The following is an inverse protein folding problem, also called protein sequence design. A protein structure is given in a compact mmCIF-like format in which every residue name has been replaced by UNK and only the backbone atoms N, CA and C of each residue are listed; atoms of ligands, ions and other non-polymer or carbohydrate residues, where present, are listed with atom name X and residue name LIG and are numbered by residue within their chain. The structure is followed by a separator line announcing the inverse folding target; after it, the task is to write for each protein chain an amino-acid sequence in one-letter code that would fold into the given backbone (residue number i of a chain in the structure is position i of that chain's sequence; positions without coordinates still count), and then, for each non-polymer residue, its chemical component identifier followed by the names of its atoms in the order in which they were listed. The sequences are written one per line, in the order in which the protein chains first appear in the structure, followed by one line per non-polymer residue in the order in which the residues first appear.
data_IF_891961533622
#
_entry.id   IF_891961533622
#
_cell.length_a   1.000
_cell.length_b   1.000
_cell.length_c   1.000
_cell.angle_alpha   90.00
_cell.angle_beta   90.00
_cell.angle_gamma   90.00
#
_symmetry.space_group_name_H-M   'P 1'
#
loop_
_entity.id
_entity.type
_entity.pdbx_description
1 polymer ?
#
# COMPACT_ATOMS: atom_id res chain seq x y z
N UNK A 1 26.16 6.33 4.70
CA UNK A 1 24.81 7.26 5.94
C UNK A 1 25.63 8.64 6.25
N UNK A 2 26.69 8.94 7.37
CA UNK A 2 27.34 9.96 8.13
C UNK A 2 27.49 11.09 6.72
N UNK A 3 27.65 11.13 5.50
CA UNK A 3 27.82 12.19 4.58
C UNK A 3 26.60 12.36 4.03
N UNK A 4 26.04 11.30 3.42
CA UNK A 4 24.56 11.50 3.52
C UNK A 4 23.28 12.57 4.51
N UNK A 5 23.51 12.19 5.50
CA UNK A 5 22.86 12.94 6.43
C UNK A 5 23.24 14.11 6.88
N UNK A 6 24.90 14.78 6.54
CA UNK A 6 25.77 15.70 6.42
C UNK A 6 25.00 17.18 5.23
N UNK A 7 24.87 16.11 4.20
CA UNK A 7 24.19 16.99 3.05
C UNK A 7 22.56 17.34 3.25
N UNK A 8 21.86 16.47 3.50
CA UNK A 8 20.27 17.05 4.11
C UNK A 8 20.48 17.67 4.59
N UNK A 9 21.24 17.94 5.92
CA UNK A 9 21.23 19.12 6.83
C UNK A 9 21.25 20.14 5.93
N UNK A 10 22.13 20.48 5.00
CA UNK A 10 23.20 21.57 4.10
C UNK A 10 21.90 21.76 3.11
N UNK A 11 21.30 20.66 2.54
CA UNK A 11 20.89 21.29 1.45
C UNK A 11 19.95 22.23 1.24
N UNK A 12 18.75 22.78 2.10
CA UNK A 12 17.86 23.38 2.02
C UNK A 12 18.62 24.98 2.31
N UNK A 13 19.89 25.40 1.94
CA UNK A 13 20.41 26.67 1.92
C UNK A 13 22.00 26.35 0.90
N UNK A 14 21.85 25.71 0.40
CA UNK A 14 22.89 25.32 -0.45
C UNK A 14 22.73 24.20 -1.97
N UNK A 15 22.13 24.71 -3.37
CA UNK A 15 21.60 24.34 -4.58
C UNK A 15 22.85 23.33 -4.95
N UNK A 16 24.22 23.52 -4.76
CA UNK A 16 25.29 22.82 -5.30
C UNK A 16 25.37 21.32 -4.66
N UNK A 17 25.32 21.38 -3.05
CA UNK A 17 25.57 20.36 -2.40
C UNK A 17 24.02 19.38 -2.79
N UNK A 18 23.14 19.83 -3.78
CA UNK A 18 22.06 18.64 -4.09
C UNK A 18 22.51 17.91 -5.29
N UNK A 19 23.76 18.72 -6.13
CA UNK A 19 23.84 17.92 -6.87
C UNK A 19 25.14 17.30 -6.48
N UNK A 20 26.05 17.25 -5.97
CA UNK A 20 26.94 16.45 -5.45
C UNK A 20 25.88 15.44 -4.15
N UNK A 21 25.26 15.76 -3.78
CA UNK A 21 24.25 14.23 -2.81
C UNK A 21 24.05 13.59 -3.60
N UNK A 22 23.61 14.10 -5.21
CA UNK A 22 23.17 13.24 -6.55
C UNK A 22 24.01 12.53 -6.84
N UNK A 23 25.06 12.80 -6.99
CA UNK A 23 26.11 11.73 -7.47
C UNK A 23 27.09 10.99 -6.78
N UNK A 24 26.71 11.32 -5.58
CA UNK A 24 26.79 10.19 -4.36
C UNK A 24 26.13 8.97 -4.33
N UNK A 25 25.06 9.55 -4.43
CA UNK A 25 23.66 8.63 -4.24
C UNK A 25 23.59 7.77 -5.68
N UNK A 26 24.20 8.36 -6.48
CA UNK A 26 23.86 7.58 -8.03
C UNK A 26 25.28 7.12 -7.84
N UNK A 27 25.93 7.19 -7.42
CA UNK A 27 27.67 6.22 -7.62
C UNK A 27 27.84 5.11 -6.78
N UNK A 28 27.05 5.39 -5.54
CA UNK A 28 26.30 4.59 -4.59
C UNK A 28 25.84 3.00 -4.63
N UNK A 29 24.83 3.92 -5.37
CA UNK A 29 23.13 2.76 -5.87
C UNK A 29 23.68 2.13 -7.13
N UNK A 30 25.03 2.50 -7.95
CA UNK A 30 25.20 1.63 -9.15
C UNK A 30 26.02 1.57 -9.48
N UNK A 31 27.24 1.67 -8.45
CA UNK A 31 28.64 1.34 -8.89
C UNK A 31 28.81 0.33 -7.32
N UNK A 32 28.94 0.67 -6.06
CA UNK A 32 29.23 0.10 -5.28
C UNK A 32 28.17 -0.59 -4.34
N UNK A 33 26.79 -0.22 -4.59
CA UNK A 33 25.75 -1.52 -3.65
C UNK A 33 24.58 -1.39 -4.70
N UNK A 34 24.57 -2.22 -5.56
CA UNK A 34 23.75 -2.58 -6.56
C UNK A 34 22.21 -2.90 -5.84
N UNK A 35 22.98 -3.71 -4.70
CA UNK A 35 21.75 -4.88 -3.64
C UNK A 35 21.15 -4.21 -2.66
N UNK A 36 21.82 -3.11 -1.93
CA UNK A 36 20.95 -2.38 -0.57
C UNK A 36 20.18 -2.10 -0.65
N UNK A 37 18.68 -2.69 -0.86
CA UNK A 37 17.17 -1.53 -0.39
C UNK A 37 17.31 -0.45 -0.07
N UNK A 38 17.36 -0.09 0.91
CA UNK A 38 17.28 1.22 2.20
C UNK A 38 18.11 2.17 1.21
N UNK A 39 19.50 1.82 1.05
CA UNK A 39 20.36 3.16 0.12
C UNK A 39 19.24 3.30 -1.42
N UNK A 40 18.99 2.41 -2.18
CA UNK A 40 17.87 2.76 -3.71
C UNK A 40 16.70 3.41 -3.16
N UNK A 41 16.21 3.07 -2.24
CA UNK A 41 14.74 3.69 -1.37
C UNK A 41 15.25 5.19 -1.04
N UNK A 42 16.09 5.66 -0.31
CA UNK A 42 16.55 6.61 0.14
C UNK A 42 16.81 7.48 -1.59
N UNK A 43 17.62 6.99 -2.25
CA UNK A 43 17.83 7.69 -3.70
C UNK A 43 16.65 7.81 -4.21
N UNK A 44 15.61 6.98 -4.19
CA UNK A 44 14.16 7.56 -5.09
C UNK A 44 13.57 8.32 -4.06
N UNK A 45 13.97 8.74 -3.23
CA UNK A 45 13.16 9.38 -2.11
C UNK A 45 13.64 11.04 -2.53
N UNK A 46 15.16 11.07 -2.14
CA UNK A 46 15.92 12.12 -2.74
C UNK A 46 15.62 12.91 -3.97
N UNK A 47 15.61 11.91 -5.39
CA UNK A 47 14.89 12.66 -6.45
C UNK A 47 13.47 13.01 -5.98
N UNK A 48 12.57 11.85 -5.69
CA UNK A 48 11.48 12.76 -5.51
C UNK A 48 11.08 14.18 -4.97
N UNK A 49 12.17 14.66 -3.82
CA UNK A 49 12.03 15.29 -3.10
C UNK A 49 12.84 16.76 -3.85
N UNK A 50 13.47 16.46 -4.87
CA UNK A 50 13.85 17.12 -5.87
C UNK A 50 13.26 17.65 -7.22
N UNK A 51 12.17 17.16 -6.99
CA UNK A 51 11.45 17.09 -8.54
C UNK A 51 11.18 16.09 -9.63
N UNK A 52 11.80 15.04 -9.41
CA UNK A 52 12.54 13.92 -10.60
C UNK A 52 11.53 12.57 -10.17
N UNK A 53 10.02 12.93 -10.17
CA UNK A 53 9.60 11.69 -9.65
C UNK A 53 9.81 10.36 -10.58
N UNK A 54 9.76 10.95 -12.03
CA UNK A 54 9.90 9.57 -13.25
C UNK A 54 11.83 9.06 -12.95
N UNK A 55 13.01 9.85 -12.17
CA UNK A 55 14.14 9.18 -11.76
C UNK A 55 13.63 8.60 -10.42
N UNK A 56 13.04 8.70 -9.49
CA UNK A 56 12.11 7.73 -8.33
C UNK A 56 11.83 6.61 -8.60
N UNK A 57 10.89 6.76 -9.87
CA UNK A 57 10.60 5.23 -10.65
C UNK A 57 10.92 4.31 -11.24
N UNK A 58 12.35 5.15 -12.09
CA UNK A 58 13.29 4.15 -12.16
C UNK A 58 13.67 3.75 -11.78
N UNK A 59 14.52 3.76 -10.58
CA UNK A 59 15.33 3.61 -9.70
C UNK A 59 14.70 2.45 -8.36
N UNK A 60 13.35 2.83 -8.22
CA UNK A 60 12.67 1.62 -7.59
C UNK A 60 12.47 0.53 -8.35
N UNK A 61 11.99 0.64 -9.76
CA UNK A 61 11.84 -0.75 -10.74
C UNK A 61 13.05 -1.07 -10.69
N UNK A 62 14.38 -0.31 -10.98
CA UNK A 62 15.83 -1.38 -11.28
C UNK A 62 15.64 -2.30 -9.73
N UNK A 63 15.78 -1.18 -8.19
CA UNK A 63 15.77 -1.84 -6.86
C UNK A 63 14.90 -3.42 -6.61
N UNK A 64 13.60 -3.13 -7.69
CA UNK A 64 12.77 -3.91 -7.31
C UNK A 64 13.36 -5.60 -8.12
N UNK A 65 13.64 -5.31 -9.16
CA UNK A 65 14.61 -6.31 -10.02
C UNK A 65 15.69 -6.71 -9.54
N UNK A 66 16.40 -6.27 -8.70
CA UNK A 66 17.34 -6.72 -7.96
C UNK A 66 16.79 -7.92 -6.91
N UNK A 67 15.92 -7.00 -6.05
CA UNK A 67 15.82 -7.46 -4.50
C UNK A 67 14.33 -7.58 -4.14
N UNK A 68 13.86 -8.54 -5.31
CA UNK A 68 12.31 -8.77 -6.10
C UNK A 68 11.26 -9.45 -4.14
N UNK A 69 10.01 -9.29 -4.03
CA UNK A 69 9.16 -9.48 -3.21
C UNK A 69 9.26 -8.54 -1.79
N UNK A 70 10.09 -7.93 -1.52
CA UNK A 70 10.57 -7.02 -0.99
C UNK A 70 9.35 -6.00 -0.63
N UNK A 71 8.07 -5.78 0.26
CA UNK A 71 7.00 -5.37 0.55
C UNK A 71 7.74 -3.89 0.75
N UNK A 72 8.68 -3.34 1.18
CA UNK A 72 8.98 -2.16 1.18
C UNK A 72 8.98 -1.42 0.11
N UNK A 73 9.82 -2.06 -0.70
CA UNK A 73 9.77 -1.57 -2.33
C UNK A 73 8.81 -1.44 -2.94
N UNK A 74 7.59 -2.20 -3.09
CA UNK A 74 6.37 -2.43 -3.27
C UNK A 74 5.32 -1.18 -3.17
N UNK A 75 5.69 -1.12 -1.63
CA UNK A 75 4.77 -0.06 -0.98
C UNK A 75 5.45 1.46 -1.51
N UNK A 76 6.70 1.30 -1.59
CA UNK A 76 7.28 2.84 -2.59
C UNK A 76 7.11 3.05 -3.31
N UNK A 77 6.98 2.03 -4.88
CA UNK A 77 6.13 1.67 -5.97
C UNK A 77 4.81 2.80 -6.02
N UNK A 78 4.19 1.65 -5.71
CA UNK A 78 2.44 2.42 -5.42
C UNK A 78 2.30 3.56 -4.84
N UNK A 79 2.92 4.19 -3.72
CA UNK A 79 3.04 5.66 -3.40
C UNK A 79 3.39 6.63 -3.68
N UNK A 80 4.84 6.39 -5.33
CA UNK A 80 4.99 7.15 -5.85
C UNK A 80 4.16 7.31 -7.12
N UNK A 81 3.79 6.56 -7.36
CA UNK A 81 2.83 6.57 -8.44
C UNK A 81 1.44 7.30 -8.29
N UNK A 82 0.75 7.22 -6.99
CA UNK A 82 -0.10 7.43 -6.36
C UNK A 82 -0.09 9.11 -6.64
N UNK A 83 1.32 9.71 -6.36
CA UNK A 83 1.56 10.75 -5.82
C UNK A 83 2.32 11.81 -7.26
N UNK A 84 2.46 10.88 -8.17
CA UNK A 84 2.40 11.36 -9.69
C UNK A 84 1.16 11.61 -10.16
N UNK A 85 -0.24 11.09 -9.63
CA UNK A 85 -1.52 10.99 -10.48
C UNK A 85 -1.94 10.05 -11.15
N UNK A 86 -0.52 8.94 -11.16
CA UNK A 86 -0.85 7.59 -12.46
C UNK A 86 -1.82 6.83 -11.53
N UNK A 87 -2.97 6.50 -11.77
CA UNK A 87 -3.89 5.95 -10.47
C UNK A 87 -4.32 4.89 -11.42
N UNK A 88 -3.82 4.42 -12.52
CA UNK A 88 -3.69 3.18 -13.48
C UNK A 88 -2.78 2.26 -12.97
N UNK A 89 -1.68 3.28 -13.20
CA UNK A 89 -0.32 2.21 -13.19
C UNK A 89 -0.06 1.94 -11.59
N UNK A 90 -0.59 2.62 -10.72
CA UNK A 90 -1.22 2.05 -8.95
C UNK A 90 -2.00 0.93 -8.86
N UNK A 91 -3.14 0.84 -9.45
CA UNK A 91 -4.33 -0.13 -9.78
C UNK A 91 -2.96 -1.76 -10.49
N UNK A 92 -2.53 -1.41 -11.58
CA UNK A 92 -1.78 -2.36 -12.11
C UNK A 92 -1.05 -3.04 -10.80
N UNK A 93 0.07 -2.26 -10.45
CA UNK A 93 0.81 -2.79 -9.22
C UNK A 93 0.36 -3.43 -8.16
N UNK A 94 -0.77 -2.75 -7.60
CA UNK A 94 -1.46 -3.65 -6.52
C UNK A 94 -2.27 -5.12 -6.89
N UNK A 95 -2.53 -5.24 -8.21
CA UNK A 95 -2.63 -6.32 -8.62
C UNK A 95 -1.89 -7.13 -8.60
N UNK A 96 -1.10 -6.74 -9.18
CA UNK A 96 0.69 -7.40 -10.00
C UNK A 96 0.86 -8.40 -7.78
N UNK A 97 1.14 -7.42 -7.61
CA UNK A 97 1.86 -7.72 -6.25
C UNK A 97 0.89 -8.57 -5.07
N UNK A 98 -0.45 -8.66 -5.33
CA UNK A 98 -1.62 -9.05 -4.55
C UNK A 98 -1.69 -10.47 -5.31
N UNK A 99 -1.44 -10.70 -6.46
CA UNK A 99 -0.58 -11.82 -7.77
C UNK A 99 0.08 -12.69 -7.08
N UNK A 100 1.39 -12.19 -7.13
CA UNK A 100 2.52 -12.56 -6.99
C UNK A 100 3.25 -12.70 -5.32
N UNK A 101 2.09 -12.53 -4.48
CA UNK A 101 2.39 -12.32 -3.03
C UNK A 101 2.36 -14.21 -2.37
N UNK A 102 4.16 -14.36 -2.39
CA UNK A 102 4.38 -15.49 -1.61
C UNK A 102 3.60 -15.87 -0.60
N UNK A 103 2.97 -15.17 0.31
CA UNK A 103 2.66 -15.05 1.85
C UNK A 103 1.01 -14.51 2.36
N UNK A 104 0.06 -15.05 1.97
CA UNK A 104 -1.33 -14.78 2.29
C UNK A 104 -1.55 -13.96 3.47
N UNK A 105 -1.31 -13.59 4.32
CA UNK A 105 -1.16 -11.95 4.70
C UNK A 105 -0.72 -11.09 4.52
N UNK A 106 0.95 -11.61 3.70
CA UNK A 106 1.03 -9.92 2.65
C UNK A 106 0.05 -9.74 1.54
N UNK A 107 -0.21 -10.41 0.88
CA UNK A 107 -1.62 -10.42 -0.26
C UNK A 107 -2.92 -9.65 0.49
N UNK A 108 -3.40 -10.08 1.66
CA UNK A 108 -4.46 -9.71 2.90
C UNK A 108 -3.98 -8.22 2.98
N UNK A 109 -3.21 -7.84 3.78
CA UNK A 109 -2.96 -7.02 3.77
C UNK A 109 -2.83 -5.84 2.61
N UNK A 110 -2.44 -6.19 1.13
CA UNK A 110 -2.12 -5.41 0.09
C UNK A 110 -3.45 -5.31 -0.16
N UNK A 111 -4.58 -6.16 -0.38
CA UNK A 111 -5.84 -6.10 -0.55
C UNK A 111 -6.69 -5.00 -0.09
N UNK A 112 -6.36 -4.77 1.19
CA UNK A 112 -7.00 -4.30 2.16
C UNK A 112 -6.41 -2.72 1.84
N UNK A 113 -4.86 -2.49 1.46
CA UNK A 113 -4.84 -1.01 1.07
C UNK A 113 -5.29 -0.69 -0.88
N UNK A 114 -5.36 -1.87 -1.07
CA UNK A 114 -6.03 -1.63 -2.58
C UNK A 114 -7.26 -1.87 -2.24
N UNK A 115 -8.10 -2.14 -1.94
CA UNK A 115 -9.74 -1.60 -1.82
C UNK A 115 -9.66 -0.31 -1.01
N UNK A 116 -8.97 0.15 -0.34
CA UNK A 116 -8.76 1.58 0.24
C UNK A 116 -8.52 2.62 -0.54
N UNK A 117 -7.67 2.26 -1.37
CA UNK A 117 -7.74 3.13 -3.01
C UNK A 117 -8.49 3.05 -3.59
N UNK A 118 -9.43 2.23 -3.88
CA UNK A 118 -10.07 2.37 -4.78
C UNK A 118 -11.46 2.82 -4.36
N UNK A 119 -11.74 2.46 -2.85
CA UNK A 119 -12.84 3.75 -2.62
C UNK A 119 -12.20 5.14 -1.99
N UNK A 120 -11.31 5.34 -1.73
CA UNK A 120 -10.70 6.99 -1.16
C UNK A 120 -10.31 7.52 -2.64
N UNK A 121 -9.40 7.07 -3.20
CA UNK A 121 -9.07 7.78 -4.27
C UNK A 121 -9.64 8.20 -5.50
N UNK A 122 -10.25 6.62 -5.88
CA UNK A 122 -10.80 6.79 -7.14
C UNK A 122 -12.46 6.43 -7.05
N UNK A 123 -13.18 6.31 -6.11
CA UNK A 123 -14.49 6.97 -5.42
C UNK A 123 -14.95 5.57 -6.19
N UNK A 124 -14.58 4.43 -6.06
CA UNK A 124 -15.03 3.06 -6.78
C UNK A 124 -15.64 2.25 -5.81
N UNK A 125 -16.53 2.40 -5.00
CA UNK A 125 -17.03 1.53 -3.84
C UNK A 125 -17.15 -0.08 -4.38
N UNK A 126 -17.61 -0.37 -5.36
CA UNK A 126 -18.24 -1.58 -5.78
C UNK A 126 -16.34 -2.03 -6.39
N UNK A 127 -15.73 -1.67 -6.82
CA UNK A 127 -14.47 -2.10 -7.23
C UNK A 127 -13.60 -2.32 -5.92
N UNK A 128 -13.66 -1.34 -4.72
CA UNK A 128 -13.19 -1.76 -3.42
C UNK A 128 -13.92 -3.17 -2.94
N UNK A 129 -15.24 -3.34 -3.27
CA UNK A 129 -15.90 -4.09 -2.67
C UNK A 129 -15.55 -5.68 -3.37
N UNK A 130 -15.13 -5.85 -4.80
CA UNK A 130 -14.80 -6.35 -5.39
C UNK A 130 -13.47 -7.04 -4.99
N UNK A 131 -12.40 -6.05 -4.91
CA UNK A 131 -11.22 -6.57 -4.05
C UNK A 131 -11.20 -7.44 -2.98
N UNK A 132 -11.96 -6.83 -2.25
CA UNK A 132 -11.59 -7.23 -0.72
C UNK A 132 -12.72 -8.54 -0.85
N UNK A 133 -13.56 -8.79 -1.53
CA UNK A 133 -14.57 -10.37 -1.53
C UNK A 133 -14.15 -11.04 -2.62
N UNK A 134 -12.84 -11.26 -3.55
CA UNK A 134 -11.46 -11.82 -3.97
C UNK A 134 -10.61 -12.07 -2.82
N UNK A 135 -10.03 -10.97 -1.87
CA UNK A 135 -9.12 -11.75 -0.47
C UNK A 135 -10.12 -12.42 0.10
N UNK A 136 -11.16 -12.48 0.76
CA UNK A 136 -11.83 -12.97 1.83
C UNK A 136 -11.80 -14.53 0.61
N UNK A 137 -12.37 -14.60 -0.07
CA UNK A 137 -12.42 -15.85 -1.04
C UNK A 137 -11.36 -16.82 -1.01
N UNK A 138 -9.67 -16.28 -0.52
CA UNK A 138 -8.53 -16.60 -0.63
C UNK A 138 -7.83 -16.74 1.05
N UNK A 139 -8.68 -15.81 1.49
CA UNK A 139 -8.54 -15.32 3.28
C UNK A 139 -9.90 -15.66 3.95
N UNK A 140 -10.79 -16.64 4.18
CA UNK A 140 -12.11 -16.32 4.93
C UNK A 140 -11.70 -16.09 6.24
N UNK A 141 -10.89 -16.73 6.84
CA UNK A 141 -10.96 -16.22 8.24
C UNK A 141 -10.27 -14.91 8.45
N UNK A 142 -9.57 -13.75 7.86
CA UNK A 142 -8.94 -13.02 8.22
C UNK A 142 -9.93 -11.85 8.56
N UNK A 143 -9.76 -11.20 9.78
CA UNK A 143 -10.25 -10.42 10.67
C UNK A 143 -10.62 -9.26 9.95
N UNK A 144 -9.35 -9.13 9.77
CA UNK A 144 -9.24 -7.43 9.15
C UNK A 144 -9.78 -7.08 7.44
N UNK A 145 -9.50 -8.13 6.88
CA UNK A 145 -10.90 -8.38 5.31
C UNK A 145 -12.15 -7.69 5.65
N UNK A 146 -12.66 -8.80 6.93
CA UNK A 146 -14.26 -8.48 7.11
C UNK A 146 -14.52 -7.48 7.58
N UNK A 147 -13.59 -6.80 8.97
CA UNK A 147 -13.61 -5.43 8.97
C UNK A 147 -13.77 -4.17 8.41
N UNK A 148 -12.82 -4.61 7.29
CA UNK A 148 -12.43 -3.67 6.27
C UNK A 148 -13.59 -3.66 5.47
N UNK A 149 -14.39 -4.54 4.97
CA UNK A 149 -15.29 -4.88 4.42
C UNK A 149 -16.80 -4.66 4.83
N UNK A 150 -17.29 -4.54 5.89
CA UNK A 150 -18.10 -3.51 6.64
C UNK A 150 -17.55 -2.30 7.19
N UNK A 151 -16.68 -1.61 7.42
CA UNK A 151 -16.55 -0.03 7.20
C UNK A 151 -16.61 0.13 5.74
N UNK A 152 -16.14 -0.89 4.58
CA UNK A 152 -16.57 0.07 3.73
C UNK A 152 -18.26 0.27 3.09
N UNK A 153 -18.96 -0.56 3.81
CA UNK A 153 -20.50 -0.66 3.16
C UNK A 153 -21.10 0.33 4.08
N UNK A 154 -20.29 0.39 5.59
CA UNK A 154 -20.75 1.49 6.15
C UNK A 154 -20.53 2.96 5.67
N UNK A 155 -19.59 3.36 5.12
CA UNK A 155 -19.72 4.67 4.38
C UNK A 155 -19.77 4.72 3.27
N UNK A 156 -20.31 3.88 2.79
CA UNK A 156 -21.16 3.67 1.14
C UNK A 156 -22.45 4.46 1.14
N UNK A 157 -22.87 5.59 0.66
CA UNK A 157 -24.72 6.14 1.07
C UNK A 157 -25.25 5.22 0.56
N UNK A 158 -26.37 5.30 1.41
CA UNK A 158 -27.65 4.35 1.16
C UNK A 158 -27.39 2.60 1.71
N UNK A 159 -26.17 2.24 2.47
CA UNK A 159 -26.40 0.95 2.70
C UNK A 159 -27.59 0.84 4.10
N UNK A 160 -27.96 -0.20 3.49
CA UNK A 160 -29.44 -0.78 4.63
C UNK A 160 -28.19 -1.96 5.97
N UNK A 161 -29.13 -1.51 6.99
CA UNK A 161 -28.90 -2.70 8.20
C UNK A 161 -29.00 -3.60 8.03
N UNK A 162 -29.66 -4.17 6.99
CA UNK A 162 -29.92 -5.85 6.60
C UNK A 162 -28.74 -6.15 5.89
N UNK A 163 -27.94 -5.36 4.95
CA UNK A 163 -27.07 -5.44 4.04
C UNK A 163 -25.85 -5.77 5.10
N UNK A 164 -25.76 -4.83 5.89
CA UNK A 164 -24.57 -5.22 6.87
C UNK A 164 -24.74 -6.30 8.15
N UNK A 165 -25.74 -6.35 8.29
CA UNK A 165 -26.01 -8.15 9.26
C UNK A 165 -25.77 -9.13 8.29
N UNK A 166 -25.97 -8.83 7.26
CA UNK A 166 -25.33 -10.07 5.99
C UNK A 166 -23.75 -10.30 6.42
N UNK A 167 -23.02 -9.46 6.28
CA UNK A 167 -21.85 -9.35 6.48
C UNK A 167 -21.11 -9.52 7.49
N UNK A 168 -21.90 -9.41 8.45
CA UNK A 168 -21.12 -10.00 10.07
C UNK A 168 -21.71 -11.61 10.11
N UNK A 169 -22.91 -11.47 9.75
CA UNK A 169 -23.08 -13.03 9.85
C UNK A 169 -22.48 -14.01 8.70
N UNK A 170 -21.80 -13.45 7.43
CA UNK A 170 -20.94 -14.37 6.63
C UNK A 170 -19.58 -14.31 7.36
N UNK A 171 -18.99 -13.76 8.11
CA UNK A 171 -17.76 -13.91 9.33
C UNK A 171 -18.20 -15.25 9.90
N UNK A 172 -18.95 -14.72 11.07
CA UNK A 172 -19.31 -15.71 11.89
C UNK A 172 -19.88 -17.54 11.55
N UNK A 173 -20.59 -17.49 10.25
CA UNK A 173 -20.61 -18.44 9.91
C UNK A 173 -19.24 -19.56 9.37
N UNK A 174 -18.24 -18.65 9.01
CA UNK A 174 -17.00 -19.69 8.74
C UNK A 174 -16.61 -20.81 10.01
N UNK A 175 -16.17 -21.38 9.20
CA UNK A 175 -15.51 -22.83 10.66
C UNK A 175 -13.74 -21.84 11.01
N UNK A 176 -14.16 -21.88 12.16
CA UNK A 176 -12.51 -20.86 13.04
C UNK A 176 -13.12 -19.55 13.59
N UNK A 177 -14.37 -18.98 12.96
CA UNK A 177 -14.64 -17.97 13.11
C UNK A 177 -14.31 -17.18 14.97
N UNK A 178 -13.70 -16.10 15.13
CA UNK A 178 -13.34 -15.83 16.48
C UNK A 178 -14.48 -15.10 16.87
N UNK A 179 -15.22 -15.54 18.09
CA UNK A 179 -15.66 -14.69 19.02
C UNK A 179 -15.78 -13.61 19.09
N UNK A 180 -14.45 -12.74 19.45
CA UNK A 180 -14.35 -11.77 19.82
C UNK A 180 -14.56 -11.06 18.71
N UNK A 181 -13.59 -10.97 17.59
CA UNK A 181 -14.03 -10.54 16.37
C UNK A 181 -15.59 -10.35 15.54
N UNK A 182 -16.16 -11.20 15.84
CA UNK A 182 -17.63 -11.24 15.44
C UNK A 182 -18.42 -10.14 16.76
N UNK A 183 -18.02 -10.39 17.66
CA UNK A 183 -18.66 -9.36 18.57
C UNK A 183 -18.36 -7.84 18.06
N UNK A 184 -16.78 -7.76 18.15
CA UNK A 184 -16.44 -6.77 17.41
C UNK A 184 -17.44 -5.92 15.70
N UNK A 185 -17.63 -6.22 14.91
CA UNK A 185 -18.32 -6.59 13.86
C UNK A 185 -19.56 -6.48 14.04
N UNK A 186 -20.01 -7.12 15.29
CA UNK A 186 -21.90 -6.61 15.57
C UNK A 186 -21.97 -5.21 16.24
N UNK A 187 -21.00 -4.48 17.04
CA UNK A 187 -20.51 -3.68 17.68
C UNK A 187 -20.41 -2.79 16.46
N UNK A 188 -19.83 -2.55 15.47
CA UNK A 188 -19.59 -1.41 14.40
C UNK A 188 -20.70 -1.34 13.58
N UNK A 189 -21.55 -2.21 13.50
CA UNK A 189 -22.64 -2.47 12.37
C UNK A 189 -23.57 -1.38 13.26
N UNK A 190 -23.99 -1.74 14.17
CA UNK A 190 -24.56 -0.59 15.20
C UNK A 190 -24.47 0.55 15.17
N UNK A 191 -23.35 1.17 14.68
CA UNK A 191 -22.97 2.61 14.44
C UNK A 191 -23.95 3.72 13.49
N UNK A 192 -24.90 2.59 12.36
CA UNK A 192 -25.77 3.08 11.85
C UNK A 192 -26.91 3.16 12.34
N UNK A 193 -27.14 2.70 13.94
CA UNK A 193 -28.46 2.70 14.45
C UNK A 193 -28.68 3.96 15.27
N UNK A 194 -27.90 4.77 15.24
CA UNK A 194 -27.22 5.72 16.36
C UNK A 194 -27.04 6.91 15.51
#
# INVERSE_FOLDING_TARGET
MRLIKFLEERSENNSELIAIEREVLERACTVHHLDKPELHLHWAHFEEAQGNPAKAAEILDRIEKTCPNLVQIQYRRVNLERRRGDLDKCAQLYETYIASAKNKAVASALAIKYARFQFHIRHAPDAARKVLDDAIAKDPLNPRLHMQRLDLALHTPGAKYEDLEELVQSYEKQEGAELEVSASMAWRRRELAE
#
